data_IF_745646903137
#
_entry.id   IF_745646903137
#
_cell.length_a   1.000
_cell.length_b   1.000
_cell.length_c   1.000
_cell.angle_alpha   90.00
_cell.angle_beta   90.00
_cell.angle_gamma   90.00
#
_symmetry.space_group_name_H-M   'P 1'
#
loop_
_entity.id
_entity.type
_entity.pdbx_description
1 polymer ?
#
# COMPACT_ATOMS: atom_id res chain seq x y z
N UNK A 1 10.17 28.80 -38.17
CA UNK A 1 9.43 28.75 -37.40
C UNK A 1 8.26 29.53 -37.08
N UNK A 2 6.73 29.83 -37.51
CA UNK A 2 5.95 30.44 -37.19
C UNK A 2 5.18 30.78 -35.92
N UNK A 3 4.72 31.30 -35.15
CA UNK A 3 4.32 31.84 -33.86
C UNK A 3 3.06 31.01 -33.57
N UNK A 4 2.35 30.55 -34.58
CA UNK A 4 1.38 29.69 -34.72
C UNK A 4 1.82 28.37 -34.70
N UNK A 5 3.23 27.74 -35.42
CA UNK A 5 3.63 26.59 -34.94
C UNK A 5 4.13 26.27 -33.49
N UNK A 6 4.83 26.98 -32.87
CA UNK A 6 5.12 27.61 -31.67
C UNK A 6 4.01 27.05 -30.67
N UNK A 7 3.09 27.75 -30.65
CA UNK A 7 1.78 27.87 -29.80
C UNK A 7 1.61 26.67 -30.08
N UNK A 8 0.95 26.13 -31.32
CA UNK A 8 0.81 24.68 -31.66
C UNK A 8 1.43 23.50 -30.28
N UNK A 9 2.95 23.36 -31.04
CA UNK A 9 3.67 22.60 -29.97
C UNK A 9 3.33 22.92 -28.66
N UNK A 10 3.46 23.82 -28.09
CA UNK A 10 3.47 24.33 -26.81
C UNK A 10 2.25 23.84 -26.09
N UNK A 11 1.01 24.18 -26.73
CA UNK A 11 0.03 23.76 -26.30
C UNK A 11 -0.20 22.25 -26.52
N UNK A 12 0.38 21.50 -27.22
CA UNK A 12 0.14 19.86 -26.88
C UNK A 12 0.80 19.47 -26.08
N UNK A 13 2.32 19.88 -26.03
CA UNK A 13 3.49 19.13 -25.11
C UNK A 13 3.06 20.08 -23.68
N UNK A 14 2.45 20.66 -23.30
CA UNK A 14 2.59 21.35 -22.08
C UNK A 14 1.69 19.78 -21.53
N UNK A 15 0.14 20.08 -21.67
CA UNK A 15 -0.79 19.26 -20.96
C UNK A 15 -0.13 17.67 -21.38
N UNK A 16 0.01 17.43 -22.47
CA UNK A 16 0.42 15.55 -22.42
C UNK A 16 1.75 15.53 -21.69
N UNK A 17 2.60 16.39 -21.25
CA UNK A 17 3.58 16.41 -20.44
C UNK A 17 3.40 16.23 -19.11
N UNK A 18 2.23 16.95 -18.78
CA UNK A 18 1.52 17.28 -17.21
C UNK A 18 0.93 15.99 -17.27
N UNK A 19 0.20 15.22 -17.78
CA UNK A 19 -0.53 13.94 -17.97
C UNK A 19 0.26 13.19 -17.46
N UNK A 20 1.21 12.58 -18.42
CA UNK A 20 1.96 11.58 -18.25
C UNK A 20 2.73 11.79 -17.39
N UNK A 21 3.51 12.26 -16.79
CA UNK A 21 3.80 12.79 -14.86
C UNK A 21 3.36 12.58 -14.20
N UNK A 22 2.00 13.17 -14.19
CA UNK A 22 0.80 12.55 -12.93
C UNK A 22 0.60 11.57 -13.00
N UNK A 23 0.28 10.40 -14.44
CA UNK A 23 -0.36 9.20 -14.04
C UNK A 23 1.16 8.19 -14.00
N UNK A 24 2.29 8.82 -14.47
CA UNK A 24 3.61 7.83 -14.77
C UNK A 24 3.89 7.78 -12.93
N UNK A 25 3.80 9.32 -12.35
CA UNK A 25 4.22 9.00 -10.41
C UNK A 25 2.97 8.37 -9.97
N UNK A 26 1.79 8.10 -10.34
CA UNK A 26 1.13 7.09 -9.44
C UNK A 26 0.97 6.11 -9.67
N UNK A 27 1.64 5.05 -11.03
CA UNK A 27 1.89 3.92 -11.10
C UNK A 27 3.46 3.39 -10.69
N UNK A 28 4.23 4.27 -10.71
CA UNK A 28 5.66 4.61 -10.44
C UNK A 28 4.98 4.15 -9.12
N UNK A 29 4.48 4.97 -8.02
CA UNK A 29 4.37 4.71 -6.61
C UNK A 29 3.49 3.64 -6.17
N UNK A 30 2.35 3.14 -6.88
CA UNK A 30 1.56 1.59 -6.62
C UNK A 30 2.15 0.48 -6.61
N UNK A 31 3.70 0.78 -7.71
CA UNK A 31 4.72 -0.49 -8.23
C UNK A 31 5.70 -0.41 -7.23
N UNK A 32 6.22 0.78 -6.49
CA UNK A 32 6.60 0.82 -5.43
C UNK A 32 6.17 -0.25 -4.08
N UNK A 33 4.92 0.25 -4.14
CA UNK A 33 4.23 0.00 -2.59
C UNK A 33 4.29 -1.58 -3.28
N UNK A 34 3.84 -1.99 -4.26
CA UNK A 34 3.57 -3.36 -4.10
C UNK A 34 4.70 -4.69 -4.03
N UNK A 35 6.11 -3.90 -4.49
CA UNK A 35 7.34 -4.02 -4.17
C UNK A 35 7.77 -4.68 -3.39
N UNK A 36 7.56 -3.80 -2.37
CA UNK A 36 7.74 -3.98 -0.55
C UNK A 36 7.08 -4.63 -0.46
N UNK A 37 5.74 -4.69 -0.89
CA UNK A 37 4.74 -6.08 0.31
C UNK A 37 4.89 -7.34 -0.14
N UNK A 38 5.54 -7.20 -1.39
CA UNK A 38 6.09 -8.40 -1.62
C UNK A 38 7.60 -9.11 -1.00
N UNK A 39 8.63 -8.15 -1.31
CA UNK A 39 9.87 -8.16 -0.45
C UNK A 39 10.05 -8.60 1.23
N UNK A 40 8.75 -7.80 1.82
CA UNK A 40 8.31 -8.25 2.88
C UNK A 40 7.90 -9.33 3.05
N UNK A 41 6.77 -9.41 2.50
CA UNK A 41 5.77 -11.13 2.55
C UNK A 41 7.13 -12.28 2.08
N UNK A 42 8.25 -12.28 1.33
CA UNK A 42 9.38 -12.91 0.72
C UNK A 42 9.76 -13.41 2.05
N UNK A 43 10.38 -12.05 2.82
CA UNK A 43 11.51 -11.99 3.79
C UNK A 43 10.47 -12.70 5.48
N UNK A 44 9.54 -12.03 5.44
CA UNK A 44 8.69 -12.94 6.36
C UNK A 44 8.36 -13.96 6.63
N UNK A 45 8.11 -15.22 4.95
CA UNK A 45 7.94 -16.53 4.66
C UNK A 45 8.87 -16.97 4.93
N UNK A 46 9.95 -16.51 5.09
CA UNK A 46 11.42 -17.48 4.65
C UNK A 46 11.55 -17.53 5.93
N UNK A 47 11.73 -16.33 6.92
CA UNK A 47 11.94 -16.33 8.19
C UNK A 47 10.80 -17.28 8.98
N UNK A 48 9.96 -17.39 8.82
CA UNK A 48 9.07 -18.31 9.36
C UNK A 48 9.62 -19.68 9.72
N UNK A 49 9.74 -19.68 7.95
CA UNK A 49 10.68 -20.97 7.88
C UNK A 49 11.45 -22.08 8.66
N UNK A 50 12.48 -20.96 8.51
CA UNK A 50 13.37 -21.30 9.47
C UNK A 50 13.18 -21.14 10.57
N UNK A 51 12.40 -20.40 11.22
CA UNK A 51 11.87 -20.49 13.27
C UNK A 51 11.55 -21.98 12.92
N UNK A 52 10.10 -22.28 12.32
CA UNK A 52 9.74 -23.59 12.30
C UNK A 52 10.84 -25.06 12.43
N UNK A 53 11.99 -24.79 11.62
CA UNK A 53 13.11 -25.48 11.25
C UNK A 53 13.70 -25.33 12.92
N UNK A 54 13.40 -24.28 13.80
CA UNK A 54 14.02 -24.33 15.16
C UNK A 54 15.51 -23.49 14.79
N UNK A 55 15.97 -22.89 14.29
CA UNK A 55 16.36 -22.07 14.13
C UNK A 55 16.01 -20.69 15.23
N UNK A 56 17.31 -20.46 15.70
CA UNK A 56 17.78 -19.17 16.27
C UNK A 56 16.64 -17.70 16.13
N UNK A 57 16.13 -16.92 16.44
CA UNK A 57 15.25 -15.76 15.89
C UNK A 57 16.04 -15.11 14.64
N UNK A 58 17.66 -14.18 15.10
CA UNK A 58 18.29 -13.80 15.01
C UNK A 58 19.08 -14.51 13.46
N UNK A 59 19.58 -15.84 14.21
CA UNK A 59 20.35 -16.55 12.86
C UNK A 59 18.77 -16.74 11.45
N UNK A 60 17.78 -16.88 11.99
CA UNK A 60 16.43 -16.94 10.72
C UNK A 60 16.41 -15.89 10.16
N UNK A 61 16.58 -14.65 11.01
CA UNK A 61 16.46 -13.58 10.28
C UNK A 61 17.17 -12.90 9.10
N UNK A 62 18.46 -13.40 9.45
CA UNK A 62 19.95 -13.36 9.09
C UNK A 62 20.19 -14.54 7.36
N UNK A 63 19.26 -15.52 7.78
CA UNK A 63 19.11 -16.27 6.42
C UNK A 63 17.89 -15.72 5.68
N UNK A 64 16.99 -15.44 6.10
CA UNK A 64 15.67 -14.81 5.61
C UNK A 64 16.35 -13.33 4.54
N UNK A 65 16.86 -12.64 5.34
CA UNK A 65 17.52 -11.43 4.79
C UNK A 65 18.78 -11.85 3.16
N UNK A 66 19.54 -12.83 3.54
CA UNK A 66 20.11 -13.45 2.57
C UNK A 66 19.20 -13.89 1.36
N UNK A 67 18.51 -15.01 1.94
CA UNK A 67 16.96 -15.40 1.15
C UNK A 67 16.39 -14.25 -0.52
N UNK A 68 15.99 -13.36 0.32
CA UNK A 68 15.64 -11.84 0.31
C UNK A 68 16.57 -11.25 -0.81
N UNK A 69 18.04 -10.97 -0.53
CA UNK A 69 19.16 -10.02 -1.00
C UNK A 69 19.36 -10.93 -2.78
N UNK A 70 19.47 -12.09 -2.50
CA UNK A 70 19.36 -12.81 -3.94
C UNK A 70 18.45 -12.57 -4.85
N UNK A 71 16.77 -12.25 -4.40
CA UNK A 71 15.79 -12.54 -5.06
C UNK A 71 16.09 -11.30 -6.58
N UNK A 72 15.48 -11.92 -7.89
CA UNK A 72 15.59 -10.94 -9.00
C UNK A 72 15.19 -9.62 -8.50
N UNK A 73 14.28 -9.43 -7.66
CA UNK A 73 13.65 -8.62 -7.62
C UNK A 73 14.79 -7.11 -6.91
N UNK A 74 15.61 -7.72 -5.86
CA UNK A 74 16.18 -6.93 -5.05
C UNK A 74 17.16 -6.15 -5.52
N UNK A 75 17.79 -6.13 -6.84
CA UNK A 75 17.82 -5.00 -7.53
C UNK A 75 16.95 -3.91 -7.96
N UNK A 76 16.12 -3.67 -7.36
CA UNK A 76 15.13 -2.70 -8.46
C UNK A 76 15.42 -1.45 -7.44
N UNK A 77 15.09 -0.15 -7.41
CA UNK A 77 15.02 0.84 -6.65
C UNK A 77 13.27 0.64 -5.86
N UNK A 78 13.73 0.96 -4.20
CA UNK A 78 13.05 0.55 -3.06
C UNK A 78 12.96 -0.51 -2.11
N UNK A 79 13.35 -1.47 -3.13
CA UNK A 79 13.99 -2.78 -2.65
C UNK A 79 14.76 -2.76 -2.11
N UNK A 80 16.07 -2.24 -2.61
CA UNK A 80 17.24 -2.22 -1.91
C UNK A 80 17.35 -1.44 -0.69
N UNK A 81 16.15 -0.55 -0.21
CA UNK A 81 16.08 0.73 0.39
C UNK A 81 15.52 -0.16 1.51
N UNK A 82 14.78 -1.18 1.66
CA UNK A 82 14.11 -1.67 2.57
C UNK A 82 14.82 -3.10 3.14
N UNK A 83 15.51 -3.94 1.89
CA UNK A 83 16.79 -4.38 2.65
C UNK A 83 17.33 -4.02 3.43
N UNK A 84 18.25 -3.07 2.79
CA UNK A 84 19.24 -2.51 3.53
C UNK A 84 18.85 -1.98 5.36
N UNK A 85 17.47 -1.75 5.11
CA UNK A 85 16.80 -1.48 6.46
C UNK A 85 16.71 -2.66 7.09
N UNK A 86 16.07 -3.72 6.97
CA UNK A 86 16.18 -4.98 7.68
C UNK A 86 17.01 -5.91 7.93
N UNK A 87 18.14 -5.40 6.91
CA UNK A 87 19.47 -5.78 7.55
C UNK A 87 20.15 -4.55 8.53
N UNK A 88 20.16 -3.74 8.47
CA UNK A 88 20.37 -2.55 9.64
C UNK A 88 19.65 -3.02 10.95
N UNK A 89 18.41 -3.35 10.63
CA UNK A 89 17.35 -3.55 12.00
C UNK A 89 17.60 -4.89 13.04
N UNK A 90 18.13 -5.93 11.77
CA UNK A 90 18.48 -7.34 12.40
C UNK A 90 20.09 -7.32 12.88
N UNK A 91 21.09 -6.23 11.98
CA UNK A 91 22.22 -5.96 13.06
C UNK A 91 22.64 -5.47 14.10
N UNK A 92 21.27 -4.66 14.32
CA UNK A 92 21.22 -3.68 15.37
C UNK A 92 20.69 -5.01 16.52
N UNK A 93 19.72 -5.68 16.76
CA UNK A 93 19.07 -6.82 17.08
C UNK A 93 20.45 -7.52 17.66
N UNK A 94 20.61 -8.07 16.89
CA UNK A 94 22.53 -9.19 16.79
C UNK A 94 23.36 -8.25 18.22
N UNK A 95 23.17 -6.93 17.86
CA UNK A 95 24.78 -6.32 19.05
C UNK A 95 23.60 -5.94 20.17
N UNK A 96 22.47 -6.41 20.54
CA UNK A 96 21.67 -6.69 21.76
C UNK A 96 20.48 -5.29 21.99
N UNK A 97 20.44 -5.04 21.04
CA UNK A 97 19.36 -4.01 20.51
C UNK A 97 17.53 -4.81 20.94
N UNK A 98 16.58 -4.08 21.43
CA UNK A 98 15.18 -4.41 21.50
C UNK A 98 14.56 -4.91 20.24
N UNK A 99 13.92 -5.90 19.63
CA UNK A 99 13.28 -5.48 18.42
C UNK A 99 12.39 -4.39 18.38
N UNK A 100 12.04 -3.47 17.39
CA UNK A 100 11.22 -2.34 17.05
C UNK A 100 11.61 -1.29 18.34
N UNK A 101 12.36 -1.06 19.56
CA UNK A 101 13.02 -0.33 20.08
C UNK A 101 13.78 1.15 19.08
N UNK A 102 13.30 2.46 18.76
CA UNK A 102 13.96 2.87 17.90
C UNK A 102 15.12 3.12 19.22
N UNK A 103 16.14 4.02 18.34
CA UNK A 103 17.49 4.39 18.94
C UNK A 103 16.58 5.12 20.51
N UNK A 104 17.32 4.43 21.80
CA UNK A 104 17.11 4.96 22.98
C UNK A 104 17.41 6.13 23.48
N UNK A 105 16.86 7.73 23.44
CA UNK A 105 17.43 8.88 23.28
C UNK A 105 18.13 8.81 24.99
N UNK A 106 17.95 7.83 25.59
CA UNK A 106 17.98 7.88 27.26
C UNK A 106 19.51 6.78 27.73
N UNK A 107 20.43 6.13 26.37
CA UNK A 107 20.83 4.52 26.59
C UNK A 107 22.33 5.27 26.55
N UNK A 108 23.37 5.13 27.56
CA UNK A 108 24.38 5.13 27.06
C UNK A 108 25.41 4.78 26.04
N UNK A 109 25.84 5.64 25.22
CA UNK A 109 26.56 5.45 23.78
C UNK A 109 27.17 4.46 24.33
N UNK A 110 27.48 2.96 23.79
CA UNK A 110 28.28 1.99 24.23
C UNK A 110 29.42 2.42 23.23
N UNK A 111 30.28 3.11 24.01
CA UNK A 111 31.59 3.30 22.69
C UNK A 111 32.20 1.79 23.77
N UNK A 112 33.27 1.12 22.86
CA UNK A 112 34.66 0.45 23.12
C UNK A 112 33.71 -1.49 23.47
N UNK A 113 33.51 -1.98 22.59
CA UNK A 113 34.05 -3.36 22.39
C UNK A 113 34.98 -3.75 21.19
N UNK A 114 35.70 -2.03 20.49
CA UNK A 114 36.61 -3.09 19.38
C UNK A 114 37.41 -4.66 19.66
N UNK A 115 37.05 -5.51 19.88
CA UNK A 115 37.78 -6.83 20.57
C UNK A 115 38.55 -6.86 18.87
N UNK A 116 40.04 -6.70 18.49
CA UNK A 116 40.79 -6.92 17.44
C UNK A 116 41.14 -8.19 16.69
N UNK A 117 39.95 -8.38 15.52
CA UNK A 117 40.09 -9.65 15.10
C UNK A 117 38.90 -9.57 13.92
N UNK A 118 39.51 -8.39 12.98
CA UNK A 118 39.14 -8.66 11.36
C UNK A 118 39.62 -7.13 10.52
N UNK A 119 40.32 -7.15 10.03
CA UNK A 119 41.13 -6.30 9.20
C UNK A 119 41.34 -6.46 7.97
N UNK A 120 39.92 -7.20 7.28
CA UNK A 120 40.16 -7.95 5.34
C UNK A 120 39.15 -6.78 4.81
N UNK A 121 37.86 -6.52 5.63
CA UNK A 121 36.71 -6.40 4.69
C UNK A 121 36.26 -5.04 4.59
N UNK A 122 37.18 -3.95 5.37
CA UNK A 122 36.86 -2.59 5.63
C UNK A 122 37.32 -1.41 4.34
N UNK A 123 37.80 -1.97 3.14
CA UNK A 123 38.06 -1.18 2.06
C UNK A 123 36.69 -0.86 0.85
N UNK A 124 35.37 -1.72 1.31
CA UNK A 124 34.32 -1.07 0.06
C UNK A 124 33.28 -0.53 0.69
N UNK A 125 33.27 0.09 2.12
CA UNK A 125 31.82 0.62 2.56
C UNK A 125 32.76 2.10 2.89
N UNK A 126 33.27 2.65 1.53
CA UNK A 126 33.50 3.78 1.35
C UNK A 126 31.77 4.73 0.86
N UNK A 127 31.80 5.88 1.58
CA UNK A 127 30.95 6.57 1.30
C UNK A 127 29.04 6.30 1.44
N UNK A 128 28.86 5.98 2.54
CA UNK A 128 27.11 6.04 3.39
C UNK A 128 27.59 7.80 4.22
N UNK A 129 26.86 8.50 2.84
CA UNK A 129 26.56 9.93 3.68
C UNK A 129 25.58 9.98 4.67
N UNK A 130 26.00 10.78 6.19
CA UNK A 130 24.98 10.26 6.78
C UNK A 130 24.29 11.52 6.63
N UNK A 131 22.78 11.19 6.47
CA UNK A 131 22.10 11.78 6.66
C UNK A 131 21.52 12.58 7.63
N UNK A 132 22.13 13.90 8.26
CA UNK A 132 22.03 14.33 9.15
C UNK A 132 20.78 15.96 9.12
N UNK A 133 19.96 15.17 9.56
CA UNK A 133 18.82 16.27 9.87
C UNK A 133 17.58 16.50 8.59
N UNK A 134 16.58 16.02 8.93
CA UNK A 134 15.23 16.36 8.07
C UNK A 134 14.63 16.47 9.45
N UNK A 135 15.05 17.63 9.89
CA UNK A 135 14.20 18.94 10.53
C UNK A 135 13.40 19.59 9.27
N UNK A 136 11.94 19.85 9.22
CA UNK A 136 11.45 20.91 8.49
C UNK A 136 11.15 20.06 7.15
N UNK A 137 10.32 19.49 6.60
CA UNK A 137 9.81 19.71 5.04
C UNK A 137 8.35 19.16 5.16
N UNK A 138 7.01 19.69 4.83
CA UNK A 138 6.00 19.09 4.73
C UNK A 138 5.91 18.15 3.49
N UNK A 139 6.54 17.20 3.49
CA UNK A 139 6.02 16.30 1.95
C UNK A 139 6.13 15.54 1.93
N UNK A 140 6.47 14.37 3.33
CA UNK A 140 7.08 12.84 3.61
C UNK A 140 5.54 12.09 3.95
N UNK A 141 4.78 11.78 3.28
CA UNK A 141 3.59 10.98 3.20
C UNK A 141 3.95 10.11 2.86
N UNK A 142 5.06 9.52 2.19
CA UNK A 142 5.23 8.27 1.06
C UNK A 142 6.10 7.45 1.85
N UNK A 143 7.04 7.85 2.61
CA UNK A 143 7.91 6.77 3.46
C UNK A 143 7.16 6.08 4.49
N UNK A 144 6.07 6.05 4.51
CA UNK A 144 5.36 5.66 5.69
C UNK A 144 4.92 4.18 5.39
N UNK A 145 4.46 3.74 4.55
CA UNK A 145 4.29 2.22 4.61
C UNK A 145 5.44 1.65 4.56
N UNK A 146 6.77 1.26 4.02
CA UNK A 146 7.55 0.38 4.39
C UNK A 146 7.94 0.68 6.09
N UNK A 147 8.18 1.53 6.73
CA UNK A 147 8.13 1.65 7.73
C UNK A 147 7.26 0.83 8.75
N UNK A 148 6.30 1.21 8.26
CA UNK A 148 5.11 0.90 9.06
C UNK A 148 4.98 -0.98 9.37
N UNK A 149 5.45 -1.59 7.68
CA UNK A 149 5.50 -3.26 7.49
C UNK A 149 6.42 -4.03 8.77
N UNK A 150 7.85 -3.31 8.45
CA UNK A 150 9.06 -3.59 9.46
C UNK A 150 8.61 -3.39 11.28
N UNK A 151 7.88 -2.00 11.03
CA UNK A 151 7.53 -1.65 12.69
C UNK A 151 6.72 -2.76 13.48
N UNK A 152 5.74 -3.12 12.29
CA UNK A 152 5.16 -4.48 12.82
C UNK A 152 5.56 -5.55 13.07
N UNK A 153 6.24 -6.23 12.26
CA UNK A 153 7.18 -7.31 12.17
C UNK A 153 8.24 -7.40 13.20
N UNK A 154 9.01 -6.05 13.63
CA UNK A 154 9.62 -5.87 14.83
C UNK A 154 8.91 -5.63 16.14
N UNK A 155 7.43 -5.68 16.52
CA UNK A 155 6.60 -5.42 17.49
C UNK A 155 6.17 -6.74 17.36
N UNK A 156 6.11 -7.53 16.50
CA UNK A 156 5.43 -9.02 17.01
C UNK A 156 6.75 -9.85 17.55
N UNK A 157 8.14 -9.80 16.61
CA UNK A 157 9.27 -10.29 17.64
C UNK A 157 9.72 -9.80 18.94
N UNK A 158 9.04 -8.10 19.35
CA UNK A 158 9.37 -7.79 20.47
C UNK A 158 8.54 -7.99 21.69
N UNK A 159 7.22 -8.85 21.10
CA UNK A 159 5.99 -9.50 22.05
C UNK A 159 6.59 -11.04 22.20
N UNK A 160 6.77 -11.54 21.10
CA UNK A 160 6.85 -13.04 21.53
C UNK A 160 8.15 -13.24 22.11
N UNK A 161 9.05 -12.71 21.98
CA UNK A 161 10.39 -12.14 23.12
C UNK A 161 9.85 -12.00 24.93
N UNK A 162 8.55 -10.86 25.17
CA UNK A 162 8.44 -10.93 26.28
C UNK A 162 7.58 -12.05 26.75
N UNK A 163 6.97 -12.35 26.20
CA UNK A 163 5.67 -13.67 26.45
C UNK A 163 6.05 -15.13 25.80
N UNK A 164 7.17 -15.56 25.68
CA UNK A 164 8.00 -16.53 24.95
C UNK A 164 7.03 -17.36 24.02
N UNK A 165 6.33 -16.25 23.13
CA UNK A 165 5.43 -17.51 21.91
C UNK A 165 6.21 -17.86 21.26
N UNK A 166 5.46 -18.78 20.10
CA UNK A 166 6.11 -19.61 18.84
C UNK A 166 6.39 -18.05 18.16
N UNK A 167 7.52 -17.50 17.89
CA UNK A 167 7.59 -16.88 16.55
C UNK A 167 7.28 -16.72 15.07
N UNK A 168 7.69 -18.20 14.99
CA UNK A 168 6.68 -18.66 13.54
C UNK A 168 5.66 -18.43 13.02
N UNK A 169 4.71 -18.80 14.49
CA UNK A 169 3.75 -18.71 13.99
C UNK A 169 2.77 -17.44 13.72
N UNK A 170 3.02 -16.69 14.59
CA UNK A 170 3.04 -14.95 14.21
C UNK A 170 3.79 -13.99 13.25
N UNK A 171 4.52 -14.99 12.79
CA UNK A 171 5.16 -14.34 11.54
C UNK A 171 4.59 -15.32 10.42
N UNK A 172 4.09 -16.13 10.60
CA UNK A 172 3.54 -16.65 9.82
C UNK A 172 1.97 -15.93 9.04
N UNK A 173 1.23 -15.71 10.62
CA UNK A 173 0.19 -14.32 10.70
C UNK A 173 0.36 -13.57 9.76
N UNK A 174 1.38 -12.81 10.43
CA UNK A 174 2.19 -11.93 9.28
C UNK A 174 2.28 -11.74 8.09
N UNK A 175 2.89 -12.80 7.41
CA UNK A 175 2.89 -13.45 6.07
C UNK A 175 1.41 -13.78 5.64
N UNK A 176 0.44 -14.31 5.87
CA UNK A 176 -0.68 -14.17 5.43
C UNK A 176 -1.42 -13.01 5.18
N UNK A 177 -1.65 -12.38 6.59
CA UNK A 177 -2.03 -10.94 5.97
C UNK A 177 -1.55 -10.13 4.85
N UNK A 178 0.25 -10.32 4.73
CA UNK A 178 0.96 -9.54 3.76
C UNK A 178 0.57 -10.28 2.45
N UNK A 179 0.27 -11.29 2.26
CA UNK A 179 -0.53 -12.23 1.44
C UNK A 179 -1.76 -12.11 0.44
N UNK A 180 -2.64 -11.77 1.45
CA UNK A 180 -4.10 -11.40 1.35
C UNK A 180 -4.06 -9.87 0.46
N UNK A 181 -2.58 -8.80 0.76
CA UNK A 181 -2.61 -7.38 0.24
C UNK A 181 -2.24 -7.99 -1.07
N UNK A 182 -1.31 -8.30 -1.26
CA UNK A 182 -0.54 -8.54 -2.67
C UNK A 182 -1.63 -9.29 -3.48
N UNK A 183 -2.61 -10.27 -3.02
CA UNK A 183 -3.74 -10.87 -4.13
C UNK A 183 -4.84 -10.03 -3.89
N UNK A 184 -5.00 -8.98 -3.18
CA UNK A 184 -5.48 -7.31 -3.27
C UNK A 184 -5.52 -6.86 -4.51
N UNK A 185 -3.88 -6.33 -4.21
CA UNK A 185 -3.26 -5.67 -5.33
C UNK A 185 -3.21 -6.10 -6.88
N UNK A 186 -3.48 -7.18 -7.15
CA UNK A 186 -3.24 -8.12 -7.98
C UNK A 186 -4.66 -8.04 -9.18
N UNK A 187 -6.19 -8.31 -8.12
CA UNK A 187 -7.07 -8.53 -8.44
C UNK A 187 -7.35 -7.27 -9.37
N UNK A 188 -7.31 -6.06 -8.28
CA UNK A 188 -7.60 -4.38 -9.03
C UNK A 188 -6.70 -3.78 -10.13
N UNK A 189 -5.61 -4.86 -10.30
CA UNK A 189 -4.94 -4.44 -11.52
C UNK A 189 -5.70 -4.86 -12.59
N UNK A 190 -5.48 -6.68 -12.05
CA UNK A 190 -6.45 -7.27 -13.87
C UNK A 190 -7.56 -7.16 -13.92
N UNK A 191 -8.96 -6.27 -13.00
CA UNK A 191 -10.20 -5.97 -13.02
C UNK A 191 -9.87 -4.46 -14.25
N UNK A 192 -8.51 -3.75 -13.96
CA UNK A 192 -8.80 -2.55 -14.90
C UNK A 192 -7.93 -2.93 -16.28
N UNK A 193 -7.19 -3.73 -16.37
CA UNK A 193 -6.14 -4.26 -17.49
C UNK A 193 -6.82 -4.44 -18.90
N UNK A 194 -8.39 -5.09 -18.75
CA UNK A 194 -9.34 -4.63 -19.71
C UNK A 194 -9.89 -3.50 -20.21
N UNK A 195 -10.39 -2.47 -19.60
CA UNK A 195 -10.39 -1.42 -19.37
C UNK A 195 -9.52 -0.53 -19.74
N UNK A 196 -8.22 -0.77 -19.30
CA UNK A 196 -7.35 0.33 -20.03
C UNK A 196 -6.63 -0.01 -21.65
N UNK A 197 -7.13 -1.12 -21.76
CA UNK A 197 -6.61 -1.12 -23.18
C UNK A 197 -7.50 -1.12 -24.22
N UNK A 198 -9.20 -0.63 -24.22
CA UNK A 198 -9.82 -0.05 -24.62
C UNK A 198 -9.79 1.05 -24.53
N UNK A 199 -9.40 2.20 -23.50
CA UNK A 199 -9.10 3.47 -23.71
C UNK A 199 -7.84 3.84 -24.38
N UNK A 200 -6.59 2.82 -24.15
CA UNK A 200 -5.22 3.07 -25.02
C UNK A 200 -5.90 3.22 -26.73
N UNK A 201 -6.84 1.62 -27.06
CA UNK A 201 -7.14 1.99 -28.45
C UNK A 201 -7.78 2.75 -29.07
N UNK A 202 -8.87 3.67 -28.12
CA UNK A 202 -9.73 4.69 -28.27
C UNK A 202 -8.86 6.10 -28.73
N UNK A 203 -7.38 6.22 -27.86
CA UNK A 203 -6.46 6.83 -27.41
C UNK A 203 -5.66 6.87 -28.99
N UNK A 204 -6.04 5.99 -29.24
CA UNK A 204 -4.83 6.02 -30.49
C UNK A 204 -5.48 5.94 -31.88
N UNK A 205 -6.73 6.11 -31.63
CA UNK A 205 -8.26 6.33 -32.65
C UNK A 205 -7.75 7.45 -33.71
N UNK A 206 -7.73 8.74 -32.71
CA UNK A 206 -7.33 10.08 -33.57
C UNK A 206 -6.06 9.92 -34.17
N UNK A 207 -5.04 9.42 -33.78
CA UNK A 207 -3.56 9.16 -34.28
C UNK A 207 -3.97 8.63 -35.42
N UNK A 208 -4.79 7.54 -35.58
CA UNK A 208 -4.66 6.26 -36.64
C UNK A 208 -5.56 7.30 -37.77
N UNK A 209 -6.57 7.82 -37.66
CA UNK A 209 -7.63 8.52 -38.89
C UNK A 209 -6.33 9.79 -39.31
N UNK A 210 -5.76 10.54 -38.60
CA UNK A 210 -4.86 11.64 -38.95
C UNK A 210 -3.60 10.86 -39.95
N UNK A 211 -3.46 10.00 -39.77
CA UNK A 211 -2.44 8.73 -41.04
C UNK A 211 -2.64 8.58 -41.76
N UNK A 212 -3.85 7.94 -41.83
CA UNK A 212 -4.87 7.68 -43.02
C UNK A 212 -4.80 8.71 -43.59
N UNK A 213 -5.24 9.99 -42.95
CA UNK A 213 -5.71 11.31 -44.08
C UNK A 213 -4.61 11.50 -44.67
N UNK A 214 -3.53 11.59 -44.22
CA UNK A 214 -1.94 11.82 -44.02
C UNK A 214 -1.30 11.09 -45.75
N UNK A 215 -1.70 9.75 -45.56
CA UNK A 215 -1.74 8.74 -46.32
C UNK A 215 -2.39 8.95 -48.10
N UNK A 216 -3.57 9.65 -47.60
CA UNK A 216 -4.49 9.99 -48.84
C UNK A 216 -4.39 11.11 -49.65
N UNK A 217 -3.44 11.77 -49.29
CA UNK A 217 -2.24 13.24 -49.73
C UNK A 217 -3.17 14.19 -49.32
N UNK A 218 -4.46 14.12 -48.35
CA UNK A 218 -4.95 15.38 -47.58
C UNK A 218 -4.44 16.72 -46.66
N UNK A 219 -3.35 16.33 -46.47
CA UNK A 219 -2.08 16.84 -45.44
C UNK A 219 -3.08 17.29 -44.07
N UNK A 220 -3.78 16.97 -43.69
CA UNK A 220 -4.51 17.52 -42.40
C UNK A 220 -3.61 17.90 -41.57
N UNK A 221 -2.30 17.41 -41.09
CA UNK A 221 -1.20 17.79 -40.28
C UNK A 221 -0.81 19.31 -40.95
N UNK A 222 -0.42 19.69 -42.19
CA UNK A 222 -0.32 21.20 -42.64
C UNK A 222 -1.31 21.85 -41.95
N UNK A 223 -2.46 21.56 -42.59
CA UNK A 223 -3.60 22.28 -41.84
C UNK A 223 -3.78 22.74 -40.26
N UNK A 224 -3.53 21.74 -39.68
CA UNK A 224 -3.77 21.68 -38.12
C UNK A 224 -2.62 22.62 -37.68
N UNK A 225 -1.49 22.38 -38.19
CA UNK A 225 -0.18 23.27 -38.03
C UNK A 225 0.08 24.63 -38.50
N UNK A 226 -0.72 25.23 -39.66
CA UNK A 226 -0.51 26.00 -40.61
C UNK A 226 -1.83 27.08 -40.33
N UNK A 227 -2.77 26.45 -39.42
CA UNK A 227 -3.78 27.42 -39.32
C UNK A 227 -4.63 28.21 -38.54
N UNK A 228 -4.49 29.13 -37.72
CA UNK A 228 -5.10 28.94 -36.24
C UNK A 228 -6.59 28.74 -35.89
N UNK A 229 -7.19 28.22 -36.99
CA UNK A 229 -8.37 27.19 -36.34
C UNK A 229 -8.31 26.20 -36.26
N UNK A 230 -6.76 25.36 -36.88
CA UNK A 230 -6.42 24.06 -36.45
C UNK A 230 -5.93 23.78 -34.99
N UNK A 231 -5.01 25.10 -35.22
CA UNK A 231 -4.28 24.83 -34.06
C UNK A 231 -5.25 25.14 -32.16
N UNK A 232 -6.36 25.66 -32.70
CA UNK A 232 -7.25 25.54 -31.55
C UNK A 232 -8.10 24.12 -31.76
N UNK A 233 -8.23 23.51 -32.70
CA UNK A 233 -8.91 22.60 -32.85
C UNK A 233 -8.21 21.67 -32.14
N UNK A 234 -6.93 21.44 -32.11
CA UNK A 234 -5.92 20.56 -31.99
C UNK A 234 -5.10 20.49 -30.39
N UNK A 235 -5.22 21.46 -29.95
CA UNK A 235 -5.61 22.04 -28.48
C UNK A 235 -6.58 22.05 -27.70
N UNK A 236 -7.84 22.24 -28.61
CA UNK A 236 -8.98 21.85 -27.67
C UNK A 236 -9.36 19.86 -27.30
N UNK A 237 -8.77 19.04 -28.58
CA UNK A 237 -9.13 18.08 -28.86
C UNK A 237 -7.95 17.05 -27.81
N UNK A 238 -6.62 17.96 -27.47
CA UNK A 238 -5.18 17.13 -26.70
C UNK A 238 -6.19 17.71 -25.09
N UNK A 239 -6.36 18.98 -24.74
CA UNK A 239 -7.01 18.98 -23.56
C UNK A 239 -8.21 18.12 -23.19
N UNK A 240 -8.77 17.78 -24.07
CA UNK A 240 -9.91 17.11 -23.61
C UNK A 240 -9.80 15.66 -23.71
N UNK A 241 -9.24 15.07 -24.23
CA UNK A 241 -7.78 13.73 -24.09
C UNK A 241 -7.54 13.87 -22.50
N UNK A 242 -6.62 15.08 -22.63
CA UNK A 242 -6.36 14.95 -20.99
C UNK A 242 -6.87 15.17 -20.02
N UNK A 243 -7.98 15.88 -20.34
CA UNK A 243 -8.92 15.81 -19.37
C UNK A 243 -9.90 14.60 -18.73
N UNK A 244 -10.37 13.66 -20.27
CA UNK A 244 -10.74 12.14 -20.09
C UNK A 244 -9.45 11.65 -19.38
N UNK A 245 -8.55 11.61 -19.67
CA UNK A 245 -7.23 10.23 -18.83
C UNK A 245 -7.24 10.75 -17.24
N UNK A 246 -7.31 12.21 -17.23
CA UNK A 246 -7.29 12.58 -15.80
C UNK A 246 -8.71 11.94 -14.65
N UNK A 247 -9.80 12.42 -15.67
CA UNK A 247 -11.18 11.60 -14.99
C UNK A 247 -11.18 10.35 -14.76
N UNK A 248 -10.87 9.91 -15.72
CA UNK A 248 -10.72 8.30 -15.77
C UNK A 248 -9.89 7.76 -14.44
N UNK A 249 -8.61 8.24 -14.73
CA UNK A 249 -7.60 8.15 -13.61
C UNK A 249 -8.30 8.32 -12.08
N UNK A 250 -8.61 9.60 -12.13
CA UNK A 250 -9.62 10.18 -11.12
C UNK A 250 -10.51 9.16 -10.49
N UNK A 251 -11.50 8.97 -11.31
CA UNK A 251 -12.85 7.68 -11.14
C UNK A 251 -12.06 6.68 -10.47
N UNK A 252 -10.67 6.08 -10.73
CA UNK A 252 -10.12 5.00 -10.97
C UNK A 252 -9.66 5.00 -9.07
N UNK A 253 -9.11 6.27 -9.04
CA UNK A 253 -8.34 6.80 -7.71
C UNK A 253 -9.71 6.95 -6.56
N UNK A 254 -10.87 7.54 -7.06
CA UNK A 254 -12.00 7.98 -5.66
C UNK A 254 -13.12 6.58 -5.96
N UNK A 255 -12.97 5.86 -6.88
CA UNK A 255 -13.77 4.45 -6.68
C UNK A 255 -13.23 3.43 -6.29
N UNK A 256 -11.71 2.69 -6.52
CA UNK A 256 -10.89 2.18 -6.29
C UNK A 256 -10.44 2.23 -4.86
N UNK A 257 -9.65 3.49 -5.01
CA UNK A 257 -9.00 4.22 -3.94
C UNK A 257 -9.97 4.94 -3.43
N UNK A 258 -11.49 4.98 -3.43
CA UNK A 258 -12.37 5.15 -2.84
C UNK A 258 -13.59 3.99 -1.75
N UNK A 259 -12.78 3.03 -2.69
CA UNK A 259 -13.51 1.23 -1.78
C UNK A 259 -12.57 1.84 -0.36
N UNK A 260 -11.10 1.93 -0.85
CA UNK A 260 -10.44 1.98 0.32
C UNK A 260 -10.12 3.62 0.76
N UNK A 261 -10.67 4.52 0.43
CA UNK A 261 -10.87 6.03 1.37
C UNK A 261 -12.00 5.79 2.12
N UNK A 262 -13.16 4.91 1.57
CA UNK A 262 -14.29 4.41 2.97
C UNK A 262 -13.74 3.90 4.02
N UNK A 263 -12.08 2.80 3.74
CA UNK A 263 -11.12 3.05 4.69
C UNK A 263 -10.17 3.76 5.24
N UNK A 264 -10.47 4.64 4.91
CA UNK A 264 -9.10 5.77 5.39
C UNK A 264 -9.19 7.34 4.97
N UNK A 265 -8.72 8.59 5.63
CA UNK A 265 -9.07 8.68 7.34
C UNK A 265 -10.76 9.40 7.48
N UNK A 266 -11.84 8.88 6.60
CA UNK A 266 -13.26 9.50 7.02
C UNK A 266 -14.00 9.32 8.01
N UNK A 267 -13.50 10.23 9.13
CA UNK A 267 -14.32 10.12 10.40
C UNK A 267 -15.09 8.87 11.00
N UNK A 268 -14.70 7.70 10.85
CA UNK A 268 -14.91 6.29 11.61
C UNK A 268 -14.37 6.36 12.91
N UNK A 269 -15.30 6.73 13.95
CA UNK A 269 -14.54 6.66 15.31
C UNK A 269 -13.76 5.42 15.81
N UNK A 270 -13.61 4.34 14.68
CA UNK A 270 -13.26 3.06 15.00
C UNK A 270 -12.33 2.38 14.25
N UNK A 271 -11.99 1.00 14.26
CA UNK A 271 -10.90 0.61 13.40
C UNK A 271 -11.36 0.49 11.85
N UNK A 272 -10.66 0.15 11.33
CA UNK A 272 -11.19 -0.50 9.64
C UNK A 272 -11.17 -1.90 9.87
N UNK A 273 -11.93 -2.38 8.88
CA UNK A 273 -12.37 -3.54 9.11
C UNK A 273 -11.04 -5.06 9.10
N UNK A 274 -9.92 -4.64 7.98
CA UNK A 274 -8.70 -5.18 8.26
C UNK A 274 -7.61 -5.24 9.08
N UNK A 275 -8.09 -3.81 9.74
CA UNK A 275 -6.89 -3.54 11.14
C UNK A 275 -7.64 -4.75 12.02
N UNK A 276 -9.10 -4.58 12.30
CA UNK A 276 -9.92 -5.44 12.81
C UNK A 276 -9.24 -6.78 12.91
N UNK A 277 -9.54 -7.29 11.48
CA UNK A 277 -8.65 -8.77 10.79
C UNK A 277 -6.89 -9.18 11.65
N UNK A 278 -6.74 -8.29 11.33
CA UNK A 278 -5.54 -8.35 11.78
C UNK A 278 -4.85 -8.48 12.96
N UNK A 279 -5.58 -7.64 14.12
CA UNK A 279 -5.43 -7.78 15.67
C UNK A 279 -6.62 -9.14 16.24
N UNK A 280 -7.28 -9.90 15.21
CA UNK A 280 -8.02 -10.82 15.70
C UNK A 280 -7.40 -12.14 14.98
N UNK A 281 -6.72 -12.12 14.23
CA UNK A 281 -5.29 -12.88 13.96
C UNK A 281 -4.30 -13.24 14.81
N UNK A 282 -3.76 -11.99 15.46
CA UNK A 282 -2.68 -12.24 16.13
C UNK A 282 -3.64 -12.47 17.97
N UNK A 283 -4.62 -12.42 17.86
CA UNK A 283 -5.41 -12.76 19.07
C UNK A 283 -5.67 -14.13 19.54
N UNK A 284 -5.88 -14.63 18.54
CA UNK A 284 -6.45 -16.19 18.18
C UNK A 284 -5.40 -16.65 17.82
N UNK A 285 -3.83 -16.38 17.29
CA UNK A 285 -2.93 -17.10 17.13
C UNK A 285 -2.23 -17.02 18.40
N UNK A 286 -2.42 -16.02 19.47
CA UNK A 286 -1.95 -15.55 21.09
C UNK A 286 -2.40 -16.96 21.56
N UNK A 287 -4.08 -17.12 21.34
CA UNK A 287 -4.94 -17.75 22.49
C UNK A 287 -4.44 -19.30 21.69
N UNK A 288 -4.39 -19.92 20.52
CA UNK A 288 -3.68 -21.30 19.66
C UNK A 288 -2.36 -21.69 20.25
N UNK A 289 -1.97 -20.95 20.67
CA UNK A 289 -0.13 -20.83 21.09
C UNK A 289 -0.12 -21.22 23.00
N UNK A 290 -1.58 -20.75 23.57
CA UNK A 290 -1.70 -21.07 24.78
C UNK A 290 -1.49 -19.85 25.98
N UNK A 291 -1.52 -18.99 25.23
CA UNK A 291 -1.52 -17.55 26.29
C UNK A 291 -2.88 -17.43 26.67
N UNK A 292 -2.59 -16.60 27.90
CA UNK A 292 -3.81 -16.13 28.64
C UNK A 292 -4.91 -14.68 27.43
N UNK A 293 -5.83 -15.42 28.08
CA UNK A 293 -6.73 -14.40 27.45
C UNK A 293 -6.35 -12.57 27.11
N UNK A 294 -5.86 -12.01 28.44
CA UNK A 294 -5.33 -10.72 28.95
C UNK A 294 -4.12 -10.56 27.79
N UNK A 295 -2.63 -11.34 27.76
CA UNK A 295 -2.15 -11.16 27.12
C UNK A 295 -1.76 -11.43 25.54
N UNK A 296 -2.79 -12.74 25.39
CA UNK A 296 -3.31 -12.59 24.02
C UNK A 296 -3.69 -11.20 23.11
N UNK A 297 -4.74 -11.02 23.85
CA UNK A 297 -5.38 -9.44 23.59
C UNK A 297 -3.97 -8.06 23.63
N UNK A 298 -3.55 -8.25 25.02
CA UNK A 298 -2.57 -6.76 25.07
C UNK A 298 -1.30 -7.05 24.25
N UNK A 299 -0.86 -8.17 23.98
CA UNK A 299 0.37 -8.31 22.49
C UNK A 299 -0.77 -8.03 21.08
N UNK A 300 -1.94 -8.18 21.02
CA UNK A 300 -2.12 -8.51 19.52
C UNK A 300 -2.56 -6.53 19.13
N UNK A 301 -2.64 -6.00 20.62
CA UNK A 301 -2.92 -4.16 20.69
C UNK A 301 -1.17 -3.87 20.06
N UNK A 302 -0.69 -4.20 20.95
CA UNK A 302 1.02 -3.84 20.61
C UNK A 302 1.31 -3.95 19.22
N UNK A 303 1.26 -4.92 19.10
CA UNK A 303 1.89 -5.43 17.28
C UNK A 303 1.04 -4.88 15.96
N UNK A 304 -1.00 -4.48 16.39
CA UNK A 304 -1.60 -3.61 15.60
C UNK A 304 -1.52 -2.72 15.86
N UNK A 305 -0.31 -1.84 16.87
CA UNK A 305 -0.38 -0.23 16.45
C UNK A 305 0.04 0.23 15.53
N UNK A 306 -0.84 1.41 15.00
CA UNK A 306 -0.70 2.30 13.99
C UNK A 306 0.39 3.26 14.79
N UNK A 307 0.69 4.21 14.14
CA UNK A 307 1.85 5.54 14.35
C UNK A 307 1.27 6.45 15.25
N UNK A 308 1.88 6.57 16.53
CA UNK A 308 1.99 7.67 17.63
C UNK A 308 1.70 9.07 17.45
N UNK A 309 2.11 9.45 16.06
CA UNK A 309 1.82 10.65 15.49
C UNK A 309 0.75 11.09 14.99
N UNK A 310 -0.02 9.88 14.32
CA UNK A 310 -1.35 9.86 13.82
C UNK A 310 -2.71 9.51 14.78
N UNK A 311 -2.05 8.89 16.05
CA UNK A 311 -2.94 9.01 17.52
C UNK A 311 -3.23 10.34 17.93
N UNK A 312 -2.34 10.96 18.09
CA UNK A 312 -2.72 12.60 18.60
C UNK A 312 -4.04 13.07 17.40
N UNK A 313 -4.31 13.12 16.40
CA UNK A 313 -5.64 13.87 16.33
C UNK A 313 -6.85 13.00 16.46
N UNK A 314 -6.68 11.74 16.59
CA UNK A 314 -8.02 10.88 16.96
C UNK A 314 -8.17 10.48 18.02
N UNK A 315 -8.98 10.59 18.98
CA UNK A 315 -9.70 10.29 20.13
C UNK A 315 -11.20 9.66 20.02
N UNK A 316 -10.27 8.22 18.98
CA UNK A 316 -11.29 7.41 18.42
C UNK A 316 -11.52 6.36 19.79
N UNK A 317 -13.17 6.53 19.89
CA UNK A 317 -13.80 5.69 20.91
C UNK A 317 -13.59 4.16 20.94
N UNK A 318 -13.39 3.72 20.27
CA UNK A 318 -12.80 2.50 19.60
C UNK A 318 -11.19 1.85 20.33
N UNK A 319 -10.48 2.71 19.67
CA UNK A 319 -9.14 2.53 19.92
C UNK A 319 -9.03 2.57 21.53
N UNK A 320 -10.01 3.38 22.38
CA UNK A 320 -9.78 3.54 23.46
C UNK A 320 -10.49 2.45 24.21
N UNK A 321 -11.51 1.60 23.64
CA UNK A 321 -12.06 0.71 24.22
C UNK A 321 -11.49 -0.53 24.41
N UNK A 322 -10.32 -0.66 22.79
CA UNK A 322 -9.94 -2.10 23.11
C UNK A 322 -8.81 -2.05 23.90
N UNK A 323 -7.94 -1.12 24.35
CA UNK A 323 -6.84 -0.61 25.19
C UNK A 323 -7.82 -0.67 26.91
N UNK A 324 -8.99 -0.39 26.74
CA UNK A 324 -9.70 -0.62 28.40
C UNK A 324 -9.83 -1.96 28.38
N UNK A 325 -10.32 -2.74 27.39
CA UNK A 325 -9.99 -4.14 27.12
C UNK A 325 -8.96 -4.94 27.86
N UNK A 326 -8.33 -4.43 27.41
CA UNK A 326 -6.82 -4.93 27.60
C UNK A 326 -6.44 -4.37 29.26
N UNK A 327 -7.06 -3.47 29.73
CA UNK A 327 -6.42 -3.08 31.10
C UNK A 327 -7.55 -3.27 32.16
N UNK A 328 -9.07 -3.70 31.71
CA UNK A 328 -10.15 -4.24 32.35
C UNK A 328 -9.33 -5.84 32.81
N UNK A 329 -8.64 -7.17 31.16
CA UNK A 329 -8.57 -7.75 31.41
C UNK A 329 -7.26 -8.30 32.39
N UNK A 330 -6.89 -7.43 32.35
CA UNK A 330 -4.77 -7.30 33.24
C UNK A 330 -6.01 -7.33 34.55
N UNK A 331 -6.32 -6.58 35.03
CA UNK A 331 -7.21 -6.34 35.81
C UNK A 331 -8.12 -7.63 36.84
N UNK A 332 -8.48 -8.29 35.97
CA UNK A 332 -8.84 -9.61 36.23
C UNK A 332 -10.29 -9.45 36.31
N UNK A 333 -11.33 -9.05 35.54
CA UNK A 333 -12.71 -8.60 35.03
C UNK A 333 -13.24 -9.40 34.12
N UNK A 334 -12.33 -10.29 33.31
CA UNK A 334 -12.92 -11.92 33.18
C UNK A 334 -13.95 -11.15 32.00
N UNK A 335 -14.94 -11.66 31.85
CA UNK A 335 -16.17 -11.78 31.38
C UNK A 335 -16.56 -10.31 30.85
N UNK A 336 -16.50 -9.66 31.93
CA UNK A 336 -17.51 -8.02 31.93
C UNK A 336 -16.42 -7.07 31.72
N UNK A 337 -15.10 -7.45 30.90
CA UNK A 337 -14.00 -6.63 30.74
C UNK A 337 -14.34 -6.10 28.98
N UNK A 338 -15.15 -7.34 28.52
CA UNK A 338 -15.63 -6.85 26.84
C UNK A 338 -16.92 -6.29 26.88
N UNK A 339 -17.41 -5.75 27.58
CA UNK A 339 -18.51 -5.27 27.47
C UNK A 339 -18.32 -3.85 26.80
N UNK A 340 -17.29 -3.18 26.94
CA UNK A 340 -17.09 -1.62 25.80
C UNK A 340 -16.56 -1.98 24.71
N UNK A 341 -17.13 -3.33 24.16
CA UNK A 341 -16.79 -3.34 23.09
C UNK A 341 -17.88 -4.29 22.18
N UNK A 342 -19.15 -4.39 23.15
CA UNK A 342 -20.33 -5.19 23.17
C UNK A 342 -20.53 -5.06 21.59
N UNK A 343 -20.83 -3.26 21.21
CA UNK A 343 -21.96 -2.16 20.27
C UNK A 343 -20.64 -1.88 19.26
N UNK A 344 -19.64 -2.67 18.84
CA UNK A 344 -18.88 -2.28 18.25
C UNK A 344 -18.76 -2.92 16.85
N UNK A 345 -18.84 -2.40 15.92
CA UNK A 345 -19.51 -2.57 14.29
C UNK A 345 -18.15 -4.66 13.40
N UNK A 346 -17.15 -3.74 14.39
CA UNK A 346 -15.74 -5.04 13.77
C UNK A 346 -15.68 -6.06 15.09
N UNK A 347 -16.21 -5.21 16.37
CA UNK A 347 -15.25 -6.53 17.27
C UNK A 347 -16.71 -6.93 18.07
N UNK A 348 -17.32 -6.79 18.09
CA UNK A 348 -18.75 -6.89 18.86
C UNK A 348 -19.08 -8.16 19.16
N UNK A 349 -18.50 -8.76 17.81
CA UNK A 349 -19.26 -10.44 17.61
C UNK A 349 -18.11 -11.27 18.74
N UNK A 350 -16.82 -11.07 18.48
CA UNK A 350 -15.58 -11.30 19.41
C UNK A 350 -16.16 -11.18 20.93
N UNK A 351 -16.32 -9.92 21.20
CA UNK A 351 -16.60 -9.59 22.65
C UNK A 351 -17.51 -10.25 23.42
N UNK A 352 -18.43 -10.50 22.37
CA UNK A 352 -19.61 -11.53 23.04
C UNK A 352 -19.48 -12.72 23.51
N UNK A 353 -18.52 -12.90 22.56
CA UNK A 353 -18.07 -14.52 22.33
C UNK A 353 -17.29 -14.96 22.84
N UNK A 354 -16.40 -13.65 23.25
CA UNK A 354 -15.00 -13.78 24.83
C UNK A 354 -16.03 -13.62 26.42
N UNK A 355 -16.99 -12.69 26.11
CA UNK A 355 -17.95 -12.32 27.12
C UNK A 355 -18.83 -13.54 27.62
N UNK A 356 -19.28 -14.03 26.77
CA UNK A 356 -20.34 -15.46 26.87
C UNK A 356 -19.54 -16.98 27.80
N UNK A 357 -18.10 -16.39 28.09
CA UNK A 357 -17.44 -17.03 29.12
C UNK A 357 -16.76 -18.65 27.80
N UNK A 358 -15.89 -18.09 27.62
CA UNK A 358 -15.12 -19.65 26.72
C UNK A 358 -13.87 -20.09 27.60
N UNK A 359 -14.51 -21.13 28.70
CA UNK A 359 -13.97 -21.78 29.43
C UNK A 359 -12.41 -22.23 29.01
N UNK A 360 -11.95 -22.87 27.97
CA UNK A 360 -11.73 -23.17 27.01
C UNK A 360 -11.11 -22.03 25.83
N UNK A 361 -9.83 -21.79 25.81
CA UNK A 361 -9.06 -20.97 24.36
C UNK A 361 -9.33 -21.72 23.57
N UNK A 362 -9.37 -22.72 23.23
CA UNK A 362 -9.42 -23.20 21.59
C UNK A 362 -10.80 -22.85 21.04
N UNK A 363 -11.50 -22.48 22.16
CA UNK A 363 -13.13 -22.48 20.99
C UNK A 363 -13.00 -20.96 20.98
N UNK A 364 -12.71 -20.45 21.98
CA UNK A 364 -12.45 -18.13 21.28
C UNK A 364 -11.88 -18.68 20.23
N UNK A 365 -10.53 -18.71 20.07
CA UNK A 365 -9.45 -19.20 19.55
C UNK A 365 -9.96 -19.02 17.29
N UNK A 366 -10.51 -20.50 17.49
CA UNK A 366 -11.68 -20.75 16.31
C UNK A 366 -12.54 -19.64 15.59
N UNK A 367 -13.56 -19.64 16.30
CA UNK A 367 -14.14 -18.27 16.71
C UNK A 367 -14.00 -16.74 16.20
N UNK A 368 -12.53 -16.02 17.01
CA UNK A 368 -11.87 -15.24 16.80
C UNK A 368 -11.34 -15.52 15.19
N UNK A 369 -10.83 -16.74 15.05
CA UNK A 369 -10.25 -16.70 13.33
C UNK A 369 -11.43 -16.72 12.34
N UNK A 370 -12.37 -17.29 12.57
CA UNK A 370 -13.80 -17.33 11.90
C UNK A 370 -14.30 -15.69 11.72
N UNK A 371 -14.34 -14.85 12.47
CA UNK A 371 -14.29 -13.72 12.76
C UNK A 371 -13.76 -12.83 11.79
N UNK A 372 -12.41 -13.03 11.45
CA UNK A 372 -11.24 -12.63 11.07
C UNK A 372 -11.32 -12.79 9.96
N UNK A 373 -11.47 -13.78 9.54
CA UNK A 373 -12.25 -14.54 7.68
C UNK A 373 -13.45 -13.85 7.57
N UNK A 374 -14.57 -13.82 7.87
CA UNK A 374 -15.40 -12.81 7.50
C UNK A 374 -15.19 -11.36 7.24
N UNK A 375 -14.31 -10.42 8.09
CA UNK A 375 -13.80 -9.29 8.03
C UNK A 375 -13.38 -9.04 6.86
N UNK A 376 -12.42 -10.09 6.26
CA UNK A 376 -11.95 -9.83 5.25
C UNK A 376 -12.57 -10.08 3.51
N UNK A 377 -13.66 -11.24 4.35
CA UNK A 377 -14.49 -11.73 2.72
C UNK A 377 -15.23 -10.22 2.46
N UNK A 378 -15.82 -9.94 3.68
CA UNK A 378 -16.57 -8.87 3.62
C UNK A 378 -15.74 -7.69 2.94
N UNK A 379 -14.57 -7.11 3.08
CA UNK A 379 -13.60 -6.53 2.45
C UNK A 379 -13.63 -6.50 1.15
N UNK A 380 -13.34 -7.65 1.24
CA UNK A 380 -13.02 -8.38 -0.63
C UNK A 380 -14.28 -8.19 -1.33
N UNK A 381 -15.42 -8.67 -0.87
CA UNK A 381 -16.97 -8.42 -1.67
C UNK A 381 -17.21 -7.08 -1.79
N UNK A 382 -17.16 -6.05 -0.58
CA UNK A 382 -17.13 -4.57 -0.89
C UNK A 382 -16.69 -3.78 -1.35
N UNK A 383 -14.69 -4.52 -2.24
CA UNK A 383 -13.81 -4.41 -2.94
C UNK A 383 -14.64 -4.84 -4.28
N UNK A 384 -15.23 -5.94 -4.92
CA UNK A 384 -15.34 -6.21 -6.18
C UNK A 384 -16.77 -5.53 -6.16
N UNK A 385 -17.47 -5.33 -5.77
CA UNK A 385 -19.25 -4.43 -5.82
C UNK A 385 -18.93 -3.06 -6.20
N UNK A 386 -17.46 -2.64 -5.31
CA UNK A 386 -16.71 -1.36 -6.42
C UNK A 386 -15.95 -0.85 -7.26
N UNK A 387 -15.57 -2.69 -7.80
CA UNK A 387 -15.00 -2.51 -9.00
C UNK A 387 -16.28 -2.46 -10.15
N UNK A 388 -17.11 -3.48 -9.89
CA UNK A 388 -18.15 -3.91 -11.14
C UNK A 388 -19.09 -2.35 -11.04
N UNK A 389 -19.34 -1.20 -10.16
CA UNK A 389 -19.97 -0.10 -10.24
C UNK A 389 -18.18 1.03 -11.06
N UNK A 390 -17.45 0.47 -10.94
CA UNK A 390 -16.74 1.73 -11.75
C UNK A 390 -16.63 1.03 -13.40
N UNK A 391 -16.91 -0.01 -13.37
CA UNK A 391 -16.81 -0.39 -14.97
C UNK A 391 -18.27 0.41 -15.97
N UNK A 392 -19.36 0.98 -14.61
CA UNK A 392 -20.58 1.20 -15.51
C UNK A 392 -20.19 3.39 -15.57
N UNK A 393 -19.28 3.58 -14.48
CA UNK A 393 -19.50 4.63 -14.36
C UNK A 393 -18.09 5.33 -15.09
N UNK A 394 -17.13 4.40 -15.94
CA UNK A 394 -16.10 4.70 -16.68
C UNK A 394 -16.29 4.74 -18.20
N UNK A 395 -17.54 3.94 -18.08
CA UNK A 395 -18.00 4.22 -19.70
C UNK A 395 -18.55 5.91 -19.54
N UNK A 396 -18.75 6.19 -19.53
CA UNK A 396 -19.55 8.16 -19.18
C UNK A 396 -18.29 8.58 -19.47
N UNK A 397 -17.23 9.17 -19.06
CA UNK A 397 -15.80 9.89 -19.55
C UNK A 397 -15.55 8.99 -21.05
N UNK A 398 -15.41 7.76 -20.92
CA UNK A 398 -14.97 7.84 -22.17
C UNK A 398 -15.79 7.94 -23.65
N UNK A 399 -17.02 8.35 -23.19
CA UNK A 399 -18.30 9.11 -24.20
C UNK A 399 -18.25 10.47 -24.03
N UNK A 400 -17.87 11.00 -23.00
CA UNK A 400 -18.51 12.44 -23.19
C UNK A 400 -17.42 13.03 -23.48
N UNK A 401 -15.90 12.65 -23.40
CA UNK A 401 -14.69 13.35 -23.63
C UNK A 401 -13.93 12.69 -25.11
N UNK A 402 -14.13 11.36 -25.36
CA UNK A 402 -13.39 10.81 -26.44
C UNK A 402 -14.19 11.13 -28.11
N UNK A 403 -15.25 10.87 -27.55
CA UNK A 403 -15.58 11.26 -28.81
C UNK A 403 -16.08 12.72 -29.64
N UNK A 404 -16.24 13.67 -28.48
CA UNK A 404 -15.92 15.38 -29.25
C UNK A 404 -14.47 15.38 -29.17
N UNK A 405 -13.85 15.13 -28.88
CA UNK A 405 -11.85 14.38 -29.06
C UNK A 405 -11.54 14.19 -30.42
N UNK A 406 -12.34 13.38 -30.72
CA UNK A 406 -12.27 11.85 -32.06
C UNK A 406 -12.50 13.68 -32.85
N UNK A 407 -13.98 13.72 -32.79
CA UNK A 407 -14.83 14.92 -34.01
C UNK A 407 -13.31 15.90 -34.15
N UNK A 408 -13.25 16.93 -33.29
CA UNK A 408 -12.14 17.73 -33.28
C UNK A 408 -10.80 17.57 -33.77
N UNK A 409 -10.25 16.36 -33.05
CA UNK A 409 -8.98 16.11 -34.31
C UNK A 409 -8.55 15.48 -35.31
N UNK A 410 -9.68 13.94 -35.14
CA UNK A 410 -9.88 13.70 -36.36
C UNK A 410 -10.96 13.81 -37.85
N UNK A 411 -11.76 13.64 -36.87
CA UNK A 411 -13.13 14.12 -38.35
C UNK A 411 -13.33 15.29 -38.74
N UNK A 412 -13.40 16.70 -38.61
CA UNK A 412 -13.30 17.54 -38.85
C UNK A 412 -12.03 18.03 -40.01
N UNK A 413 -11.25 18.07 -39.49
CA UNK A 413 -9.55 18.24 -40.55
C UNK A 413 -9.99 17.54 -41.27
N UNK A 414 -10.47 15.80 -41.55
CA UNK A 414 -10.72 15.14 -42.53
C UNK A 414 -12.01 15.88 -44.11
N UNK A 415 -12.49 16.57 -43.07
CA UNK A 415 -13.59 16.80 -44.22
C UNK A 415 -13.46 18.38 -44.31
N UNK A 416 -12.61 18.61 -44.08
CA UNK A 416 -12.20 20.48 -44.33
C UNK A 416 -11.12 19.88 -45.38
N UNK A 417 -10.22 19.34 -45.49
CA UNK A 417 -9.01 18.66 -46.36
C UNK A 417 -9.92 17.81 -47.65
N UNK A 418 -11.19 17.14 -47.61
CA UNK A 418 -12.22 17.24 -48.34
C UNK A 418 -12.69 17.79 -49.32
N UNK A 419 -13.17 19.39 -48.28
CA UNK A 419 -13.90 20.14 -49.16
C UNK A 419 -12.73 21.18 -49.84
N UNK A 420 -11.19 20.98 -50.22
CA UNK A 420 -10.46 21.87 -50.45
C UNK A 420 -10.21 23.26 -50.01
N UNK A 421 -10.21 23.55 -48.84
CA UNK A 421 -10.33 24.63 -48.29
C UNK A 421 -8.90 24.28 -47.38
#
# INVERSE_FOLDING_TARGET
MDTVTVLASVGVAAPVGLTARLIGGRVRRLSVERRHTRILREFVGAFARELDVGATPVTAAEHALESVSTSPDAGRPGSRELIDRLGLEIRRIRLGAVPGQGPDPSGPVAGQVAGEQDRGCFRKCGRLRGNRGNRGRPGGADSTVPEEGVRRMLAVWSSSRRHGTALGAMMGSLGADLEARLTHLGHTSGALAGARLTETILLLLPLGSLGLGQSMGLRPVAFLTGNVLGVILLVGGVLLGCAGALWTESLTVTVLGGVGRRAGPSGHRGLSPTEAARLLDLFAEGLTTGLPIAVAWGSAIDCGGRDPAEQRGTTGGTVSAVRTVAALLMLGAGADAWKPLHDDPQLGAVARLAGAGARHGGRLAEGVKAQAVRLRQDSADASRAGAERVLVVVAAPLTLCFLPAFVLVGLIPLVVGFAGI
#
